data_IF_527439369702
#
_entry.id   IF_527439369702
#
_cell.length_a   1.000
_cell.length_b   1.000
_cell.length_c   1.000
_cell.angle_alpha   90.00
_cell.angle_beta   90.00
_cell.angle_gamma   90.00
#
_symmetry.space_group_name_H-M   'P 1'
#
loop_
_entity.id
_entity.type
_entity.pdbx_description
1 polymer ?
#
# COMPACT_ATOMS: atom_id res chain seq x y z
N UNK A 1 22.67 -13.52 -39.53
CA UNK A 1 22.13 -14.95 -39.10
C UNK A 1 21.83 -14.46 -37.30
N UNK A 2 22.87 -13.44 -37.08
CA UNK A 2 22.86 -13.08 -35.56
C UNK A 2 21.85 -11.64 -35.00
N UNK A 3 21.66 -11.15 -35.86
CA UNK A 3 20.38 -10.15 -35.79
C UNK A 3 19.01 -10.69 -35.71
N UNK A 4 19.07 -12.03 -36.71
CA UNK A 4 17.51 -12.74 -36.13
C UNK A 4 17.05 -13.43 -34.65
N UNK A 5 18.19 -13.73 -34.52
CA UNK A 5 18.28 -14.40 -33.03
C UNK A 5 18.22 -13.34 -32.53
N UNK A 6 18.95 -11.93 -32.39
CA UNK A 6 18.34 -11.05 -31.05
C UNK A 6 16.90 -10.59 -31.38
N UNK A 7 16.52 -10.46 -32.85
CA UNK A 7 15.21 -9.77 -32.90
C UNK A 7 14.16 -10.94 -31.95
N UNK A 8 14.38 -12.15 -32.25
CA UNK A 8 13.42 -13.01 -31.63
C UNK A 8 13.51 -13.11 -30.44
N UNK A 9 14.85 -12.75 -29.52
CA UNK A 9 15.13 -13.20 -28.52
C UNK A 9 14.01 -11.67 -27.50
N UNK A 10 13.98 -10.57 -28.44
CA UNK A 10 13.38 -9.53 -27.83
C UNK A 10 12.11 -9.64 -28.09
N UNK A 11 11.54 -9.87 -29.17
CA UNK A 11 9.84 -10.79 -29.37
C UNK A 11 9.78 -11.13 -28.46
N UNK A 12 10.53 -12.49 -28.02
CA UNK A 12 10.12 -13.54 -26.78
C UNK A 12 9.72 -13.26 -25.38
N UNK A 13 10.97 -12.28 -25.43
CA UNK A 13 11.50 -11.09 -23.79
C UNK A 13 9.86 -10.58 -23.69
N UNK A 14 9.53 -9.44 -24.80
CA UNK A 14 8.53 -8.50 -24.66
C UNK A 14 7.06 -9.21 -24.75
N UNK A 15 6.48 -10.45 -25.24
CA UNK A 15 6.05 -11.46 -24.97
C UNK A 15 6.13 -12.28 -23.83
N UNK A 16 6.80 -12.28 -23.15
CA UNK A 16 6.40 -12.52 -21.68
C UNK A 16 6.40 -11.83 -20.48
N UNK A 17 7.15 -10.61 -20.95
CA UNK A 17 7.07 -9.37 -20.42
C UNK A 17 5.50 -9.21 -20.11
N UNK A 18 4.87 -8.96 -21.53
CA UNK A 18 3.69 -8.63 -22.09
C UNK A 18 2.57 -9.48 -20.77
N UNK A 19 2.83 -10.98 -21.19
CA UNK A 19 1.71 -12.00 -20.23
C UNK A 19 2.17 -11.52 -18.42
N UNK A 20 3.36 -11.48 -18.17
CA UNK A 20 3.68 -11.03 -16.63
C UNK A 20 2.85 -9.92 -16.34
N UNK A 21 2.67 -8.65 -16.91
CA UNK A 21 2.37 -7.75 -16.79
C UNK A 21 0.38 -7.88 -16.49
N UNK A 22 0.18 -8.12 -17.48
CA UNK A 22 -1.40 -9.12 -17.87
C UNK A 22 -2.42 -9.95 -16.44
N UNK A 23 -0.88 -10.69 -16.31
CA UNK A 23 -1.42 -11.70 -15.18
C UNK A 23 -1.56 -10.51 -13.64
N UNK A 24 -0.19 -9.70 -13.53
CA UNK A 24 -0.30 -9.26 -12.26
C UNK A 24 -1.58 -8.05 -12.28
N UNK A 25 -2.02 -7.37 -13.36
CA UNK A 25 -2.75 -6.27 -12.91
C UNK A 25 -4.21 -7.11 -12.74
N UNK A 26 -4.24 -8.51 -13.19
CA UNK A 26 -5.80 -9.33 -12.78
C UNK A 26 -5.70 -9.75 -11.34
N UNK A 27 -4.33 -9.86 -10.77
CA UNK A 27 -4.18 -10.34 -9.14
C UNK A 27 -4.28 -9.27 -9.03
N UNK A 28 -3.73 -8.29 -8.86
CA UNK A 28 -3.50 -7.01 -8.40
C UNK A 28 -5.45 -6.38 -7.93
N UNK A 29 -6.24 -7.00 -9.09
CA UNK A 29 -7.67 -6.17 -9.22
C UNK A 29 -8.53 -6.85 -8.54
N UNK A 30 -8.61 -8.31 -8.81
CA UNK A 30 -8.95 -9.40 -8.19
C UNK A 30 -8.95 -9.60 -6.52
N UNK A 31 -7.73 -8.93 -6.45
CA UNK A 31 -7.44 -9.04 -4.75
C UNK A 31 -7.73 -7.52 -4.21
N UNK A 32 -7.78 -6.48 -4.81
CA UNK A 32 -8.26 -5.23 -4.54
C UNK A 32 -9.25 -5.15 -3.95
N UNK A 33 -10.70 -6.28 -4.02
CA UNK A 33 -11.21 -6.42 -3.74
C UNK A 33 -11.47 -6.60 -2.24
N UNK A 34 -10.99 -7.21 -1.37
CA UNK A 34 -10.51 -8.00 -0.47
C UNK A 34 -10.57 -6.66 0.77
N UNK A 35 -9.94 -5.76 0.44
CA UNK A 35 -9.64 -4.31 1.37
C UNK A 35 -11.04 -3.94 1.80
N UNK A 36 -11.98 -4.18 1.02
CA UNK A 36 -13.35 -3.28 1.10
C UNK A 36 -14.54 -4.43 1.38
N UNK A 37 -14.34 -5.00 1.73
CA UNK A 37 -15.40 -6.46 1.49
C UNK A 37 -16.53 -6.25 2.75
N UNK A 38 -17.50 -5.72 2.41
CA UNK A 38 -18.64 -4.96 3.67
C UNK A 38 -19.33 -6.05 4.82
N UNK A 39 -19.13 -7.71 3.98
CA UNK A 39 -19.30 -8.86 4.66
C UNK A 39 -18.86 -9.10 5.51
N UNK A 40 -17.24 -8.74 5.64
CA UNK A 40 -15.92 -8.54 7.02
C UNK A 40 -16.27 -7.33 7.56
N UNK A 41 -17.00 -7.10 8.98
CA UNK A 41 -16.98 -5.40 9.28
C UNK A 41 -15.86 -5.56 9.88
N UNK A 42 -15.31 -6.29 10.33
CA UNK A 42 -14.01 -6.59 11.24
C UNK A 42 -12.56 -6.60 10.82
N UNK A 43 -12.72 -6.88 9.32
CA UNK A 43 -11.48 -6.60 7.77
C UNK A 43 -11.79 -4.63 7.59
N UNK A 44 -12.60 -4.61 7.61
CA UNK A 44 -12.94 -3.15 6.92
C UNK A 44 -12.98 -2.31 8.30
N UNK A 45 -13.22 -2.32 9.62
CA UNK A 45 -12.60 -1.97 10.71
C UNK A 45 -10.78 -1.75 10.98
N UNK A 46 -10.29 -2.76 11.02
CA UNK A 46 -8.84 -2.73 10.80
C UNK A 46 -8.33 -1.77 9.53
N UNK A 47 -8.88 -2.07 8.47
CA UNK A 47 -8.83 -1.18 7.66
C UNK A 47 -9.05 0.33 7.47
N UNK A 48 -9.72 0.82 8.10
CA UNK A 48 -10.40 2.04 8.65
C UNK A 48 -9.11 2.79 10.17
N UNK A 49 -8.64 1.52 10.46
CA UNK A 49 -7.65 1.87 11.95
C UNK A 49 -6.62 2.38 11.15
N UNK A 50 -6.17 1.67 10.23
CA UNK A 50 -4.50 1.89 9.66
C UNK A 50 -4.94 2.98 8.55
N UNK A 51 -5.86 3.43 8.21
CA UNK A 51 -5.91 4.60 7.28
C UNK A 51 -5.75 5.89 8.31
N UNK A 52 -6.74 5.96 9.38
CA UNK A 52 -6.89 6.36 10.58
C UNK A 52 -5.45 7.01 10.91
N UNK A 53 -4.43 6.38 11.20
CA UNK A 53 -3.64 6.08 12.04
C UNK A 53 -2.55 6.82 10.96
N UNK A 54 -1.98 6.35 9.60
CA UNK A 54 -1.99 7.18 8.31
C UNK A 54 -2.29 8.32 8.22
N UNK A 55 -3.50 8.57 8.19
CA UNK A 55 -3.77 10.32 8.22
C UNK A 55 -3.53 11.23 9.38
N UNK A 56 -4.10 10.63 10.49
CA UNK A 56 -3.09 11.30 11.81
C UNK A 56 -1.77 11.86 11.82
N UNK A 57 -0.98 10.70 11.14
CA UNK A 57 0.67 10.70 11.63
C UNK A 57 0.80 11.79 10.42
N UNK A 58 0.17 11.80 9.13
CA UNK A 58 0.45 12.62 8.25
C UNK A 58 0.23 14.37 8.24
N UNK A 59 -0.83 14.35 9.60
CA UNK A 59 -1.31 15.56 9.98
C UNK A 59 0.15 15.90 10.83
N UNK A 60 0.61 15.30 11.53
CA UNK A 60 1.44 15.71 12.67
C UNK A 60 2.85 16.23 11.78
N UNK A 61 3.12 15.11 10.80
CA UNK A 61 4.35 14.78 9.80
C UNK A 61 3.77 16.59 9.38
N UNK A 62 2.84 17.31 8.73
CA UNK A 62 2.81 18.40 8.06
C UNK A 62 2.60 19.39 9.44
N UNK A 63 2.26 19.18 10.45
CA UNK A 63 2.51 20.43 11.26
C UNK A 63 3.87 20.64 11.72
N UNK A 64 4.69 19.68 12.14
CA UNK A 64 5.97 19.89 12.14
C UNK A 64 6.92 20.75 11.09
N UNK A 65 6.71 19.85 10.19
CA UNK A 65 7.41 20.66 8.58
C UNK A 65 6.84 21.99 8.15
N UNK A 66 5.57 22.21 8.94
CA UNK A 66 4.92 23.77 8.23
C UNK A 66 4.24 23.86 6.82
N UNK A 67 4.05 22.51 6.17
CA UNK A 67 3.18 22.43 5.13
C UNK A 67 2.34 22.19 5.01
N UNK A 68 1.34 23.26 4.05
CA UNK A 68 0.02 22.95 4.10
C UNK A 68 -0.73 21.98 4.10
N UNK A 69 -1.73 22.23 4.92
CA UNK A 69 -2.94 20.99 5.52
C UNK A 69 -3.25 20.84 3.90
N UNK A 70 -3.73 19.48 3.83
CA UNK A 70 -4.79 18.76 2.98
C UNK A 70 -6.01 18.39 3.71
N UNK A 71 -6.78 18.40 2.92
CA UNK A 71 -7.91 17.46 3.53
C UNK A 71 -7.75 16.63 4.59
N UNK A 72 -8.68 15.88 5.09
CA UNK A 72 -8.72 14.48 6.08
C UNK A 72 -9.34 13.81 4.75
N UNK A 73 -10.01 14.04 4.33
CA UNK A 73 -11.07 13.35 3.29
C UNK A 73 -9.53 12.86 2.01
N UNK A 74 -9.02 13.95 1.30
CA UNK A 74 -8.18 13.58 0.28
C UNK A 74 -6.90 12.76 0.96
N UNK A 75 -6.29 12.85 2.00
CA UNK A 75 -5.71 11.74 3.01
C UNK A 75 -5.90 10.63 2.72
N UNK A 76 -7.24 10.04 3.93
CA UNK A 76 -8.21 9.28 4.00
C UNK A 76 -8.29 8.74 2.34
N UNK A 77 -8.68 9.25 1.07
CA UNK A 77 -9.34 8.91 0.19
C UNK A 77 -7.71 8.12 -0.53
N UNK A 78 -6.89 8.92 -0.64
CA UNK A 78 -5.68 8.40 -1.06
C UNK A 78 -5.01 7.07 -0.35
N UNK A 79 -4.85 7.07 0.81
CA UNK A 79 -4.77 6.13 1.89
C UNK A 79 -5.40 4.62 1.58
N UNK A 80 -6.84 4.51 1.82
CA UNK A 80 -8.17 3.62 1.42
C UNK A 80 -7.72 3.28 0.01
N UNK A 81 -7.66 3.71 -0.93
CA UNK A 81 -7.13 3.40 -2.25
C UNK A 81 -6.16 2.98 -2.37
N UNK A 82 -4.85 3.24 -1.40
CA UNK A 82 -3.49 2.62 -1.42
C UNK A 82 -4.06 1.06 -0.77
N UNK A 83 -4.89 0.68 -0.10
CA UNK A 83 -5.39 -0.38 0.61
C UNK A 83 -5.88 -1.80 -0.63
N UNK A 84 -6.37 -1.43 -1.51
CA UNK A 84 -6.98 -2.09 -2.91
C UNK A 84 -5.35 -2.58 -3.05
N UNK A 85 -4.02 -1.78 -3.13
CA UNK A 85 -2.95 -2.34 -4.20
C UNK A 85 -2.14 -3.11 -3.37
N UNK A 86 -1.84 -3.37 -1.85
CA UNK A 86 -1.00 -3.50 -1.48
C UNK A 86 -0.34 -5.04 -1.72
N UNK A 87 -1.20 -6.04 -1.67
CA UNK A 87 -1.53 -7.31 -2.03
C UNK A 87 -0.34 -7.23 -3.45
N UNK A 88 -0.85 -6.32 -4.79
CA UNK A 88 -0.29 -6.43 -6.23
C UNK A 88 1.77 -5.78 -5.07
N UNK A 89 1.56 -4.91 -5.40
CA UNK A 89 2.56 -4.01 -5.22
C UNK A 89 3.79 -4.62 -3.90
N UNK A 90 2.85 -5.35 -3.16
CA UNK A 90 3.80 -6.08 -1.60
C UNK A 90 4.16 -7.33 -2.09
N UNK A 91 3.54 -8.24 -3.06
CA UNK A 91 3.90 -9.44 -3.73
C UNK A 91 5.65 -9.22 -3.97
N UNK A 92 5.87 -8.24 -4.77
CA UNK A 92 7.60 -8.04 -5.10
C UNK A 92 8.60 -8.13 -3.83
N UNK A 93 7.82 -8.01 -2.96
CA UNK A 93 8.93 -8.17 -1.16
C UNK A 93 8.32 -9.20 -0.57
N UNK A 94 9.82 -9.79 0.32
CA UNK A 94 8.71 -10.18 1.11
C UNK A 94 8.02 -10.69 2.09
N UNK A 95 6.90 -11.32 2.11
CA UNK A 95 5.76 -11.20 3.27
C UNK A 95 6.04 -10.42 4.36
N UNK A 96 5.07 -9.44 4.86
CA UNK A 96 5.22 -8.74 5.68
C UNK A 96 5.07 -9.69 7.32
N UNK A 97 5.56 -9.25 7.93
CA UNK A 97 5.20 -10.02 9.69
C UNK A 97 3.92 -9.31 10.10
N UNK A 98 3.76 -10.31 10.86
CA UNK A 98 2.23 -9.83 12.09
C UNK A 98 2.78 -8.71 13.00
N UNK A 99 1.98 -7.78 13.29
CA UNK A 99 2.45 -6.53 14.01
C UNK A 99 2.85 -7.25 15.30
N UNK A 100 2.19 -8.24 15.83
CA UNK A 100 2.31 -8.98 17.20
C UNK A 100 3.55 -9.40 17.08
N UNK A 101 4.08 -10.20 16.20
CA UNK A 101 5.63 -11.01 15.98
C UNK A 101 6.55 -9.94 15.47
N UNK A 102 6.26 -8.67 14.95
CA UNK A 102 7.31 -7.71 14.41
C UNK A 102 8.53 -7.50 15.49
N UNK A 103 10.36 -8.71 14.86
CA UNK A 103 10.93 -8.58 16.13
C UNK A 103 11.89 -7.43 16.17
N UNK A 104 11.40 -6.22 15.22
CA UNK A 104 12.07 -5.00 15.43
C UNK A 104 11.51 -3.97 15.01
N UNK A 105 11.81 -2.96 15.22
CA UNK A 105 11.12 -1.62 14.58
C UNK A 105 11.71 -1.52 13.22
N UNK A 106 12.59 -1.97 12.60
CA UNK A 106 13.57 -1.93 11.56
C UNK A 106 12.53 -2.43 10.63
N UNK A 107 12.06 -3.72 10.82
CA UNK A 107 11.35 -4.88 10.24
C UNK A 107 9.97 -4.12 10.27
N UNK A 108 9.23 -3.50 11.28
CA UNK A 108 7.94 -3.03 10.60
C UNK A 108 7.96 -1.77 10.25
N UNK A 109 9.04 -0.68 10.20
CA UNK A 109 9.38 0.21 9.10
C UNK A 109 9.56 -0.30 7.92
N UNK A 110 10.31 -1.55 7.65
CA UNK A 110 10.57 -1.95 6.15
C UNK A 110 9.05 -2.35 5.38
N UNK A 111 8.55 -3.43 6.10
CA UNK A 111 7.11 -3.69 5.91
C UNK A 111 6.17 -2.58 5.90
N UNK A 112 5.71 -1.47 6.90
CA UNK A 112 4.99 -0.20 5.99
C UNK A 112 6.09 0.32 5.07
N UNK A 113 6.99 0.63 4.69
CA UNK A 113 8.04 0.94 3.62
C UNK A 113 7.22 0.06 2.22
N UNK A 114 6.75 -0.90 2.13
CA UNK A 114 6.74 -1.69 1.46
C UNK A 114 5.28 -1.10 0.20
N UNK A 115 4.60 -0.54 0.97
CA UNK A 115 2.79 0.02 0.77
C UNK A 115 3.22 1.17 0.02
N UNK A 116 4.57 1.85 -0.03
CA UNK A 116 4.75 3.38 -0.77
C UNK A 116 4.30 3.16 -2.55
N UNK A 117 4.82 1.90 -3.12
CA UNK A 117 4.45 1.92 -4.25
C UNK A 117 3.01 2.08 -4.99
N UNK A 118 2.16 1.37 -4.01
CA UNK A 118 0.95 1.15 -4.03
C UNK A 118 0.19 2.62 -3.62
N UNK A 119 0.68 3.37 -3.21
CA UNK A 119 -0.10 4.54 -2.48
C UNK A 119 0.16 5.87 -3.20
N UNK A 120 1.81 5.72 -3.96
CA UNK A 120 1.85 6.35 -5.24
C UNK A 120 1.04 6.27 -7.11
N UNK A 121 0.58 5.02 -6.56
CA UNK A 121 -0.56 4.33 -7.95
C UNK A 121 -1.94 5.05 -7.20
N UNK A 122 -1.90 4.85 -6.21
CA UNK A 122 -3.70 5.25 -5.46
C UNK A 122 -3.56 6.87 -5.64
N UNK A 123 -2.25 7.57 -5.72
CA UNK A 123 -2.61 9.06 -5.71
C UNK A 123 -2.31 9.80 -7.22
N UNK A 124 -1.48 8.43 -8.07
CA UNK A 124 -2.29 8.69 -9.39
C UNK A 124 -3.81 8.55 -10.01
N UNK A 125 -4.49 7.65 -8.90
CA UNK A 125 -5.52 7.18 -9.78
C UNK A 125 -6.36 8.65 -9.50
N UNK A 126 -6.51 8.69 -7.98
CA UNK A 126 -7.42 9.66 -7.11
C UNK A 126 -7.48 10.86 -7.90
N UNK A 127 -6.36 11.46 -7.94
CA UNK A 127 -5.63 12.79 -9.06
C UNK A 127 -6.13 13.30 -10.13
N UNK A 128 -6.49 11.50 -11.17
CA UNK A 128 -6.81 11.47 -12.17
C UNK A 128 -8.51 11.88 -12.57
N UNK A 129 -8.86 11.01 -11.23
CA UNK A 129 -10.49 10.91 -10.77
C UNK A 129 -10.89 12.21 -10.59
N UNK A 130 -10.48 13.30 -9.74
CA UNK A 130 -10.57 14.41 -9.42
C UNK A 130 -10.77 15.68 -10.51
N UNK A 131 -9.34 15.20 -11.12
CA UNK A 131 -9.11 16.49 -12.16
C UNK A 131 -9.06 16.20 -14.14
N UNK A 132 -9.66 14.94 -13.54
CA UNK A 132 -9.74 14.35 -14.91
C UNK A 132 -8.26 13.63 -15.61
N UNK A 133 -8.03 13.26 -17.15
CA UNK A 133 -6.45 12.86 -17.26
C UNK A 133 -5.58 14.07 -17.99
N UNK A 134 -4.67 13.99 -16.64
CA UNK A 134 -3.72 15.10 -17.30
C UNK A 134 -2.35 14.29 -16.32
N UNK A 135 -1.24 14.95 -16.37
CA UNK A 135 -0.15 14.41 -15.68
C UNK A 135 -0.08 15.34 -14.34
N UNK A 136 0.16 14.62 -13.58
CA UNK A 136 0.10 14.73 -12.00
C UNK A 136 1.30 15.65 -11.57
N UNK A 137 0.70 16.37 -11.15
CA UNK A 137 1.60 17.92 -10.46
C UNK A 137 2.56 17.13 -9.18
N UNK A 138 3.28 16.40 -8.74
CA UNK A 138 3.76 15.88 -7.34
C UNK A 138 4.74 17.23 -7.29
N UNK A 139 4.77 17.25 -6.01
CA UNK A 139 5.26 17.65 -4.85
C UNK A 139 5.79 16.51 -4.21
N UNK A 140 7.59 16.35 -4.36
CA UNK A 140 8.62 15.75 -3.58
C UNK A 140 7.99 16.01 -1.92
N UNK A 141 7.69 16.75 -1.40
CA UNK A 141 7.14 17.00 0.06
C UNK A 141 5.77 16.35 0.49
N UNK A 142 4.96 16.32 -0.73
CA UNK A 142 3.97 15.38 -0.44
C UNK A 142 4.22 14.05 -0.70
N UNK A 143 5.07 13.90 -1.47
CA UNK A 143 5.26 12.05 -1.97
C UNK A 143 6.05 11.89 -0.16
N UNK A 144 6.92 12.61 0.31
CA UNK A 144 7.78 12.26 1.40
C UNK A 144 7.21 12.06 2.56
N UNK A 145 5.69 13.27 2.93
CA UNK A 145 5.49 13.19 3.78
C UNK A 145 4.11 11.52 4.18
N UNK A 146 3.45 11.68 2.82
CA UNK A 146 2.83 10.09 2.56
C UNK A 146 3.59 9.21 2.80
N UNK A 147 4.91 8.92 1.91
CA UNK A 147 5.43 8.03 2.08
C UNK A 147 5.80 8.17 3.16
N UNK A 148 6.83 9.03 4.23
CA UNK A 148 7.01 8.69 5.67
C UNK A 148 5.84 8.22 6.69
N UNK A 149 4.66 8.65 6.89
CA UNK A 149 3.55 8.52 7.22
C UNK A 149 3.51 6.87 7.00
N UNK A 150 3.35 6.75 6.05
CA UNK A 150 2.82 5.22 5.67
C UNK A 150 4.15 4.02 6.24
N UNK A 151 5.23 4.46 6.09
CA UNK A 151 6.38 3.90 6.72
C UNK A 151 6.41 3.23 8.15
N UNK A 152 6.17 5.07 8.53
CA UNK A 152 6.04 5.06 9.75
C UNK A 152 4.99 4.60 10.95
N UNK A 153 3.82 4.46 10.31
CA UNK A 153 2.46 3.79 11.14
C UNK A 153 2.72 2.84 11.65
N UNK A 154 3.39 1.68 10.97
CA UNK A 154 3.45 0.36 11.32
C UNK A 154 4.49 -0.15 12.40
N UNK A 155 5.56 0.79 12.60
CA UNK A 155 6.39 0.87 13.91
C UNK A 155 5.57 1.38 14.90
N UNK A 156 5.11 2.77 15.24
CA UNK A 156 4.27 3.46 15.92
C UNK A 156 3.26 2.69 16.08
N UNK A 157 2.54 1.58 15.64
CA UNK A 157 1.62 1.25 16.19
C UNK A 157 2.06 -0.25 17.08
N UNK A 158 3.08 -1.14 16.54
CA UNK A 158 3.60 -1.80 16.94
C UNK A 158 4.02 -1.80 18.47
N UNK A 159 4.88 -0.28 18.80
CA UNK A 159 5.07 0.35 20.12
C UNK A 159 3.78 0.71 21.30
N UNK A 160 2.75 1.14 20.45
CA UNK A 160 1.34 1.05 20.84
C UNK A 160 0.83 -0.21 21.30
N UNK A 161 1.36 -1.36 20.78
CA UNK A 161 0.24 -2.00 20.24
C UNK A 161 0.09 -3.09 22.06
N UNK A 162 0.80 -3.23 22.84
CA UNK A 162 0.52 -3.99 24.29
C UNK A 162 -0.55 -3.23 25.24
N UNK A 163 -0.78 -1.80 24.72
CA UNK A 163 -1.62 -0.37 25.59
C UNK A 163 -2.63 -0.30 25.13
N UNK A 164 -2.66 -1.03 23.70
CA UNK A 164 -3.95 -0.92 23.08
C UNK A 164 -5.47 -2.26 23.73
N UNK A 165 -6.40 -1.53 23.55
CA UNK A 165 -7.73 -2.35 23.93
C UNK A 165 -7.61 -3.41 22.98
N UNK A 166 -8.29 -4.59 23.48
CA UNK A 166 -8.20 -6.37 22.62
C UNK A 166 -8.82 -6.63 21.38
N UNK A 167 -9.77 -5.29 21.45
CA UNK A 167 -10.66 -4.82 20.11
C UNK A 167 -9.52 -4.10 18.98
N UNK A 168 -8.93 -2.97 19.51
CA UNK A 168 -8.04 -2.79 18.60
C UNK A 168 -7.12 -3.39 18.05
N UNK A 169 -6.06 -4.16 18.94
CA UNK A 169 -5.04 -5.07 18.46
C UNK A 169 -5.41 -6.32 17.29
N UNK A 170 -6.95 -6.78 17.38
CA UNK A 170 -7.28 -7.87 16.73
C UNK A 170 -7.87 -7.39 15.65
N UNK A 171 -8.12 -5.75 15.69
CA UNK A 171 -8.57 -5.40 13.99
C UNK A 171 -7.20 -4.83 13.49
N UNK A 172 -6.22 -4.26 13.71
CA UNK A 172 -4.47 -4.47 13.47
C UNK A 172 -4.47 -6.04 12.68
N UNK A 173 -4.40 -6.89 13.75
CA UNK A 173 -4.21 -7.95 13.15
C UNK A 173 -4.83 -8.56 12.06
N UNK A 174 -6.09 -8.28 11.69
CA UNK A 174 -7.28 -8.71 10.93
C UNK A 174 -7.00 -7.90 9.69
N UNK A 175 -6.35 -6.42 9.51
CA UNK A 175 -5.61 -5.74 8.35
C UNK A 175 -4.38 -6.19 8.01
N UNK A 176 -3.28 -7.01 8.78
CA UNK A 176 -1.95 -7.98 8.39
C UNK A 176 -2.44 -9.32 8.26
N UNK A 177 -3.47 -9.85 8.36
CA UNK A 177 -3.56 -11.14 7.78
C UNK A 177 -4.54 -10.72 6.36
N UNK A 178 -4.97 -9.92 6.03
CA UNK A 178 -5.24 -9.57 4.68
C UNK A 178 -4.47 -8.70 3.96
N UNK A 179 -3.54 -8.14 4.07
CA UNK A 179 -2.35 -8.03 3.48
C UNK A 179 -1.46 -8.69 3.73
N UNK A 180 -1.64 -10.40 4.63
CA UNK A 180 -0.30 -11.18 4.18
C UNK A 180 -1.56 -11.73 2.65
N UNK A 181 -2.91 -12.24 2.98
CA UNK A 181 -3.74 -12.98 2.36
C UNK A 181 -3.30 -12.35 0.94
N UNK A 182 -3.69 -11.18 0.72
CA UNK A 182 -3.27 -10.53 -0.85
C UNK A 182 -2.08 -10.66 -1.37
N UNK A 183 -0.92 -10.89 -0.07
CA UNK A 183 0.43 -11.28 -0.79
C UNK A 183 0.63 -12.70 -1.43
N UNK A 184 -0.20 -13.60 -1.00
CA UNK A 184 -0.16 -14.75 -1.01
C UNK A 184 -1.23 -15.46 -2.40
N UNK A 185 -2.17 -14.80 -2.30
CA UNK A 185 -2.73 -14.87 -3.70
C UNK A 185 -2.10 -14.24 -4.99
N UNK A 186 -1.71 -13.05 -5.03
CA UNK A 186 -0.84 -12.35 -5.62
C UNK A 186 0.38 -13.85 -6.10
N UNK A 187 0.29 -13.86 -8.02
CA UNK A 187 1.66 -15.09 -7.98
C UNK A 187 2.58 -14.36 -8.54
N UNK A 188 2.79 -13.45 -8.61
CA UNK A 188 3.98 -12.65 -8.57
C UNK A 188 5.28 -13.49 -8.12
N UNK A 189 5.79 -14.44 -8.56
CA UNK A 189 7.25 -14.37 -7.98
C UNK A 189 8.30 -14.83 -8.77
#
# INVERSE_FOLDING_TARGET
MMAQRFFNYLRNKIKKMSQDWGSTAKDVFDNSTVAFNPTNSRLVMGNAQVIAAEVALSKVIRWFLKVPKRSILDLATVHAVSQTFLGGFSGYFNQSQPLANSPSTMTALQDGAKGIPGLLFAQYIVNTAYNGLHFPKWTFKEFLILGASKALTRPIISMAYSSLPQSVQTNFDNHDLMVQRQNIVTRLR
#
